data_IF_550088810701
#
_entry.id   IF_550088810701
#
_cell.length_a   1.000
_cell.length_b   1.000
_cell.length_c   1.000
_cell.angle_alpha   90.00
_cell.angle_beta   90.00
_cell.angle_gamma   90.00
#
_symmetry.space_group_name_H-M   'P 1'
#
loop_
_entity.id
_entity.type
_entity.pdbx_description
1 polymer ?
#
# COMPACT_ATOMS: atom_id res chain seq x y z
N UNK A 1 -10.09 -7.33 3.15
CA UNK A 1 -9.26 -6.32 3.41
C UNK A 1 -9.45 -5.41 2.32
N UNK A 2 -9.40 -4.15 2.42
CA UNK A 2 -9.48 -2.95 1.77
C UNK A 2 -8.46 -2.41 0.93
N UNK A 3 -8.03 -2.00 0.14
CA UNK A 3 -6.73 -1.06 -0.25
C UNK A 3 -7.06 0.00 -0.37
N UNK A 4 -5.85 0.63 -0.18
CA UNK A 4 -6.16 2.33 -0.87
C UNK A 4 -7.31 2.40 -2.61
N UNK A 5 -6.53 1.70 -3.64
CA UNK A 5 -7.11 2.03 -4.84
C UNK A 5 -8.55 1.26 -4.77
N UNK A 6 -8.86 -0.13 -3.95
CA UNK A 6 -10.12 -0.56 -4.10
C UNK A 6 -11.25 0.62 -3.46
N UNK A 7 -10.81 1.26 -2.37
CA UNK A 7 -11.49 2.46 -1.51
C UNK A 7 -11.79 3.76 -2.52
N UNK A 8 -10.54 4.15 -2.99
CA UNK A 8 -10.92 5.03 -4.28
C UNK A 8 -11.81 4.88 -5.14
N UNK A 9 -11.59 3.75 -5.75
CA UNK A 9 -12.61 3.92 -6.80
C UNK A 9 -14.09 3.43 -6.16
N UNK A 10 -14.26 2.85 -5.00
CA UNK A 10 -15.60 2.80 -4.53
C UNK A 10 -16.29 4.39 -4.20
N UNK A 11 -15.20 5.32 -3.78
CA UNK A 11 -15.68 6.74 -3.21
C UNK A 11 -16.20 7.18 -4.91
N UNK A 12 -15.58 6.95 -6.19
CA UNK A 12 -15.35 7.62 -7.29
C UNK A 12 -16.73 7.03 -7.93
N UNK A 13 -17.05 5.96 -7.98
CA UNK A 13 -17.95 5.20 -7.79
C UNK A 13 -19.32 6.04 -7.61
N UNK A 14 -19.28 5.82 -6.04
CA UNK A 14 -20.26 6.09 -5.73
C UNK A 14 -20.54 8.34 -5.50
N UNK A 15 -19.51 8.84 -6.02
CA UNK A 15 -19.50 10.43 -5.87
C UNK A 15 -18.54 10.79 -7.68
N UNK A 16 -19.31 10.47 -8.69
CA UNK A 16 -18.37 10.80 -10.10
C UNK A 16 -17.96 12.14 -9.98
N UNK A 17 -18.63 13.20 -9.74
CA UNK A 17 -18.59 14.58 -9.35
C UNK A 17 -17.22 14.84 -9.18
N UNK A 18 -16.75 13.86 -7.95
CA UNK A 18 -15.07 13.89 -7.27
C UNK A 18 -14.31 13.71 -8.00
N UNK A 19 -13.55 14.54 -8.70
CA UNK A 19 -12.51 14.22 -9.85
C UNK A 19 -11.41 13.84 -9.17
N UNK A 20 -10.85 14.57 -8.35
CA UNK A 20 -9.68 14.28 -7.94
C UNK A 20 -10.02 13.14 -6.43
N UNK A 21 -9.37 12.06 -6.32
CA UNK A 21 -9.61 11.06 -5.32
C UNK A 21 -8.10 10.68 -4.96
N UNK A 22 -7.58 10.54 -3.47
CA UNK A 22 -6.62 10.03 -2.85
C UNK A 22 -6.73 9.84 -1.67
N UNK A 23 -6.65 8.34 -1.45
CA UNK A 23 -6.29 8.55 -0.12
C UNK A 23 -4.85 7.28 0.72
N UNK A 24 -4.35 8.28 1.56
CA UNK A 24 -3.09 7.96 1.91
C UNK A 24 -3.39 7.11 3.73
N UNK A 25 -2.15 6.57 4.21
CA UNK A 25 -2.01 5.54 5.78
C UNK A 25 -0.68 5.62 5.79
N UNK A 26 -0.47 6.09 6.96
CA UNK A 26 1.07 5.64 7.56
C UNK A 26 1.05 4.69 8.51
N UNK A 27 -0.43 3.84 8.16
CA UNK A 27 -0.82 3.19 9.80
C UNK A 27 -1.27 3.55 10.75
N UNK A 28 -1.07 3.23 12.32
CA UNK A 28 -2.28 3.26 13.00
C UNK A 28 -3.64 3.43 12.80
N UNK A 29 -4.22 2.82 12.17
CA UNK A 29 -5.38 2.52 11.87
C UNK A 29 -6.42 3.57 11.53
N UNK A 30 -5.67 4.58 10.24
CA UNK A 30 -5.78 6.14 10.40
C UNK A 30 -5.51 5.99 9.10
N UNK A 31 -6.52 6.76 8.10
CA UNK A 31 -6.80 7.28 6.74
C UNK A 31 -6.52 8.38 6.56
N UNK A 32 -6.68 9.38 5.39
CA UNK A 32 -6.77 10.81 5.29
C UNK A 32 -7.45 10.56 3.89
N UNK A 33 -8.51 10.73 3.28
CA UNK A 33 -8.97 10.98 1.96
C UNK A 33 -8.89 12.26 1.86
N UNK A 34 -8.32 12.66 0.76
CA UNK A 34 -8.25 14.02 -0.17
C UNK A 34 -9.18 13.65 -1.17
N UNK A 35 -9.83 14.75 -1.40
CA UNK A 35 -10.84 15.11 -2.44
C UNK A 35 -11.04 16.76 -3.25
N UNK A 36 -11.02 16.56 -4.54
CA UNK A 36 -11.90 17.60 -4.80
C UNK A 36 -12.56 17.20 -6.17
N UNK A 37 -13.24 18.46 -6.33
CA UNK A 37 -14.78 18.85 -7.39
C UNK A 37 -14.04 18.56 -9.19
N UNK A 38 -14.66 18.91 -10.05
CA UNK A 38 -14.32 19.63 -11.04
C UNK A 38 -13.75 21.36 -10.70
N UNK A 39 -14.35 21.77 -10.02
CA UNK A 39 -13.98 22.92 -9.73
C UNK A 39 -12.87 23.60 -8.85
N UNK A 40 -12.07 22.57 -8.47
CA UNK A 40 -10.64 22.48 -7.38
C UNK A 40 -11.36 22.44 -5.63
N UNK A 41 -12.51 22.00 -5.63
CA UNK A 41 -13.30 22.80 -4.06
C UNK A 41 -13.55 20.90 -3.77
N UNK A 42 -13.60 21.88 -2.24
CA UNK A 42 -14.02 20.17 -1.06
C UNK A 42 -15.38 21.28 -0.35
N UNK A 43 -16.51 21.22 -1.06
CA UNK A 43 -17.58 21.68 0.01
C UNK A 43 -17.47 21.20 1.54
N UNK A 44 -18.12 21.73 2.33
CA UNK A 44 -18.29 21.39 3.52
C UNK A 44 -19.57 19.87 3.75
N UNK A 45 -20.12 19.96 2.94
CA UNK A 45 -21.09 19.14 2.49
C UNK A 45 -20.78 18.02 2.17
N UNK A 46 -19.79 18.09 0.87
CA UNK A 46 -19.21 16.87 0.58
C UNK A 46 -18.29 16.04 1.39
N UNK A 47 -17.65 17.54 2.30
CA UNK A 47 -16.69 16.21 3.36
C UNK A 47 -17.86 15.15 4.42
N UNK A 48 -18.50 15.98 4.87
CA UNK A 48 -19.86 15.42 5.91
C UNK A 48 -20.18 13.88 4.76
N UNK A 49 -20.29 14.09 3.65
CA UNK A 49 -20.52 12.93 2.99
C UNK A 49 -19.56 12.07 2.88
N UNK A 50 -18.32 12.31 2.69
CA UNK A 50 -17.58 11.38 2.40
C UNK A 50 -17.18 10.51 3.69
N UNK A 51 -16.62 11.49 4.80
CA UNK A 51 -17.45 11.05 5.66
C UNK A 51 -18.18 9.82 6.72
N UNK A 52 -18.72 10.01 6.28
CA UNK A 52 -20.48 9.28 6.26
C UNK A 52 -19.94 7.99 5.62
N UNK A 53 -19.65 8.15 4.40
CA UNK A 53 -19.86 6.61 3.27
C UNK A 53 -18.71 5.87 3.80
N UNK A 54 -17.11 6.80 4.34
CA UNK A 54 -16.31 5.96 4.68
C UNK A 54 -16.77 5.42 5.96
N UNK A 55 -17.10 5.73 7.26
CA UNK A 55 -17.36 4.77 8.14
C UNK A 55 -18.40 3.63 7.74
N UNK A 56 -19.29 3.60 6.77
CA UNK A 56 -20.32 2.76 6.72
C UNK A 56 -19.85 1.71 5.34
N UNK A 57 -18.90 1.90 4.47
CA UNK A 57 -18.90 1.10 3.34
C UNK A 57 -16.96 1.23 2.88
N UNK A 58 -16.59 1.62 3.86
CA UNK A 58 -14.44 1.89 3.83
C UNK A 58 -14.34 0.41 5.03
N UNK A 59 -13.57 -0.14 4.96
CA UNK A 59 -12.73 -0.85 6.24
C UNK A 59 -13.39 -0.28 7.57
N UNK A 60 -13.78 -0.88 8.10
CA UNK A 60 -14.10 -0.19 9.69
C UNK A 60 -13.58 -0.38 10.70
N UNK A 61 -12.01 -1.00 11.14
CA UNK A 61 -11.35 -0.47 11.33
C UNK A 61 -10.27 0.50 11.13
N UNK A 62 -10.77 1.19 10.34
CA UNK A 62 -9.80 2.56 10.34
C UNK A 62 -10.58 3.75 10.45
N UNK A 63 -10.03 4.95 11.35
CA UNK A 63 -10.56 6.33 11.38
C UNK A 63 -10.35 7.07 10.38
N UNK A 64 -11.18 7.69 9.35
CA UNK A 64 -10.95 8.60 8.27
C UNK A 64 -11.10 10.14 8.74
N UNK A 65 -10.19 10.11 7.94
CA UNK A 65 -10.34 12.04 8.12
C UNK A 65 -10.31 12.65 6.39
N UNK A 66 -11.21 13.72 6.14
CA UNK A 66 -11.49 14.22 4.69
C UNK A 66 -10.38 15.50 4.84
N UNK A 67 -9.69 15.64 3.38
CA UNK A 67 -8.64 17.43 3.48
C UNK A 67 -9.22 17.47 2.05
N UNK A 68 -9.20 18.63 1.22
CA UNK A 68 -9.08 19.32 0.24
C UNK A 68 -7.61 18.64 -0.45
N UNK A 69 -7.79 18.34 -1.85
CA UNK A 69 -6.61 17.68 -2.74
C UNK A 69 -5.46 18.67 -2.87
N UNK A 70 -5.39 19.79 -2.34
CA UNK A 70 -4.11 20.64 -2.59
C UNK A 70 -3.53 20.20 -1.15
N UNK A 71 -3.79 19.36 -0.21
CA UNK A 71 -3.10 19.38 0.92
C UNK A 71 -2.20 17.95 0.91
N UNK A 72 -1.69 17.22 -0.75
CA UNK A 72 -1.29 16.23 -0.60
C UNK A 72 0.12 16.35 -0.65
N UNK A 73 0.25 17.32 -1.15
CA UNK A 73 2.32 17.89 -1.07
C UNK A 73 2.26 18.45 0.44
N UNK A 74 1.94 18.88 1.74
CA UNK A 74 2.08 19.67 2.44
C UNK A 74 2.06 17.89 3.21
N UNK A 75 1.45 17.09 3.03
CA UNK A 75 1.15 16.02 4.17
C UNK A 75 2.19 14.57 3.67
N UNK A 76 2.26 15.06 2.41
CA UNK A 76 3.90 14.05 1.51
C UNK A 76 3.56 12.70 1.11
N UNK A 77 2.35 12.96 0.85
CA UNK A 77 1.54 11.69 -0.09
C UNK A 77 2.48 11.57 -0.87
N UNK A 78 2.61 9.49 -1.04
CA UNK A 78 3.21 9.17 -2.42
C UNK A 78 2.74 9.81 -3.43
N UNK A 79 3.58 10.07 -4.60
CA UNK A 79 2.54 10.22 -6.10
C UNK A 79 2.37 9.12 -6.74
N UNK A 80 1.17 9.44 -7.80
CA UNK A 80 1.15 7.96 -8.21
C UNK A 80 1.68 7.91 -9.06
N UNK A 81 2.10 6.80 -10.00
CA UNK A 81 2.91 6.49 -10.94
C UNK A 81 2.11 5.14 -11.75
N UNK A 82 2.74 4.86 -12.55
CA UNK A 82 2.78 3.47 -13.39
C UNK A 82 2.81 2.36 -12.57
N UNK A 83 1.83 1.53 -12.07
CA UNK A 83 1.49 -0.02 -11.74
C UNK A 83 1.57 -1.10 -12.58
N UNK A 84 2.19 -1.89 -12.42
CA UNK A 84 1.73 -3.19 -13.13
C UNK A 84 0.49 -3.82 -12.59
N UNK A 85 0.18 -4.38 -13.84
CA UNK A 85 -1.26 -4.97 -13.92
C UNK A 85 -1.25 -5.67 -12.50
N UNK A 86 -0.68 -6.95 -12.49
CA UNK A 86 -1.04 -8.05 -11.40
C UNK A 86 -0.76 -6.63 -9.74
N UNK A 87 -0.48 -5.64 -9.69
CA UNK A 87 -0.63 -4.73 -8.80
C UNK A 87 -1.73 -4.54 -8.59
N UNK A 88 -2.23 -3.54 -9.53
CA UNK A 88 -3.49 -3.28 -9.60
C UNK A 88 -4.67 -4.20 -9.43
N UNK A 89 -4.37 -4.93 -10.07
CA UNK A 89 -5.38 -6.70 -9.65
C UNK A 89 -5.66 -7.05 -8.50
N UNK A 90 -4.00 -6.89 -7.59
CA UNK A 90 -4.30 -7.23 -6.21
C UNK A 90 -4.84 -6.05 -5.24
N UNK A 91 -4.75 -5.06 -5.57
CA UNK A 91 -5.25 -3.81 -4.38
C UNK A 91 -6.72 -3.75 -5.25
N UNK A 92 -7.10 -4.72 -6.16
CA UNK A 92 -8.57 -4.23 -6.34
C UNK A 92 -9.11 -5.63 -5.61
N UNK A 93 -8.74 -6.73 -5.73
CA UNK A 93 -9.42 -7.34 -4.89
C UNK A 93 -9.68 -8.01 -3.35
N UNK A 94 -11.06 -7.97 -3.25
CA UNK A 94 -11.73 -8.07 -1.54
C UNK A 94 -10.91 -9.09 -0.59
N UNK A 95 -10.61 -9.93 -1.48
CA UNK A 95 -9.32 -10.98 -0.51
C UNK A 95 -7.98 -11.06 -0.18
N UNK A 96 -7.97 -9.86 -0.39
CA UNK A 96 -6.21 -9.68 -0.46
C UNK A 96 -5.73 -10.01 1.09
N UNK A 97 -4.68 -10.70 1.52
CA UNK A 97 -4.69 -10.72 2.82
C UNK A 97 -2.62 -10.94 2.49
N UNK A 98 -1.67 -11.20 3.89
CA UNK A 98 -0.58 -11.15 3.75
C UNK A 98 0.06 -12.27 2.95
N UNK A 99 -0.42 -13.15 2.62
CA UNK A 99 -0.26 -14.61 2.13
C UNK A 99 0.04 -13.66 0.04
N UNK A 100 -1.27 -13.87 -0.40
CA UNK A 100 -1.34 -13.11 -1.95
C UNK A 100 -0.59 -11.74 -2.06
N UNK A 101 -0.15 -10.68 -1.06
CA UNK A 101 0.67 -9.74 -0.95
C UNK A 101 1.98 -10.04 -1.47
N UNK A 102 2.56 -10.80 -0.78
CA UNK A 102 4.02 -12.00 -1.15
C UNK A 102 4.08 -12.96 -1.94
N UNK A 103 2.66 -13.69 -2.63
CA UNK A 103 2.69 -13.65 -4.30
C UNK A 103 2.95 -12.90 -4.90
N UNK A 104 2.26 -11.56 -5.21
CA UNK A 104 2.49 -10.97 -5.94
C UNK A 104 3.61 -9.99 -6.09
N UNK A 105 4.19 -10.01 -4.76
CA UNK A 105 5.65 -9.28 -4.66
C UNK A 105 6.50 -10.46 -5.60
N UNK A 106 6.71 -11.50 -5.05
CA UNK A 106 7.36 -12.91 -5.76
C UNK A 106 7.55 -13.26 -7.23
N UNK A 107 6.23 -12.70 -7.56
CA UNK A 107 6.13 -12.61 -9.12
C UNK A 107 6.76 -11.28 -9.79
N UNK A 108 6.66 -10.43 -9.36
CA UNK A 108 7.38 -8.94 -9.62
C UNK A 108 9.09 -9.21 -9.53
N UNK A 109 9.41 -9.53 -8.67
CA UNK A 109 10.92 -9.59 -8.47
C UNK A 109 11.78 -11.02 -8.00
N UNK A 110 11.76 -11.26 -9.53
CA UNK A 110 12.44 -12.87 -9.45
C UNK A 110 13.73 -12.98 -8.97
N UNK A 111 14.70 -12.08 -8.77
CA UNK A 111 15.38 -12.04 -7.90
C UNK A 111 15.85 -12.39 -6.49
N UNK A 112 14.58 -12.55 -5.69
CA UNK A 112 14.59 -12.09 -4.61
C UNK A 112 13.47 -12.79 -3.92
N UNK A 113 13.31 -13.45 -2.62
CA UNK A 113 12.37 -14.31 -2.18
C UNK A 113 11.67 -13.22 -0.51
N UNK A 114 10.25 -12.62 -1.02
CA UNK A 114 9.80 -11.83 0.22
C UNK A 114 9.22 -13.32 1.14
N UNK A 115 8.51 -12.64 2.31
CA UNK A 115 8.14 -13.94 3.35
C UNK A 115 7.74 -12.68 3.88
N UNK A 116 6.47 -12.81 4.84
CA UNK A 116 6.06 -12.37 5.57
C UNK A 116 7.14 -12.52 7.50
N UNK A 117 7.50 -11.69 7.75
CA UNK A 117 7.71 -11.78 8.98
C UNK A 117 6.57 -11.40 10.36
N UNK A 118 6.53 -10.21 10.66
CA UNK A 118 5.53 -10.36 11.44
C UNK A 118 4.69 -8.75 11.22
N UNK A 119 3.98 -8.96 12.33
CA UNK A 119 2.20 -7.35 12.55
C UNK A 119 2.75 -6.61 14.10
N UNK A 120 3.05 -5.43 13.67
CA UNK A 120 3.06 -4.96 14.97
C UNK A 120 1.42 -4.08 14.97
N UNK A 121 0.97 -4.48 15.91
CA UNK A 121 -0.16 -4.35 16.00
C UNK A 121 -0.43 -2.70 16.66
N UNK A 122 0.53 -1.90 17.20
CA UNK A 122 0.89 -0.73 17.72
C UNK A 122 0.76 0.36 16.97
N UNK A 123 1.79 -0.03 15.79
CA UNK A 123 1.75 0.61 14.85
C UNK A 123 0.99 0.38 13.58
N UNK A 124 0.55 -0.99 13.25
CA UNK A 124 -0.43 -1.00 12.27
C UNK A 124 0.37 -1.43 11.40
N UNK A 125 1.75 -1.88 11.42
CA UNK A 125 2.96 -2.16 10.42
C UNK A 125 3.00 -3.84 9.89
N UNK A 126 3.21 -4.09 8.95
CA UNK A 126 2.87 -5.39 8.12
C UNK A 126 4.90 -5.45 7.81
N UNK A 127 5.64 -6.08 8.70
CA UNK A 127 7.11 -6.04 8.80
C UNK A 127 7.12 -7.56 7.34
N UNK A 128 7.89 -7.41 6.57
CA UNK A 128 8.48 -8.78 5.52
C UNK A 128 9.93 -8.52 5.48
N UNK A 129 10.17 -9.80 5.27
CA UNK A 129 12.27 -9.63 4.79
C UNK A 129 11.62 -9.83 3.34
N UNK A 130 13.12 -9.41 2.57
CA UNK A 130 13.34 -9.81 1.40
C UNK A 130 14.76 -10.02 1.07
N UNK A 131 14.82 -11.51 0.74
CA UNK A 131 16.50 -12.10 0.80
C UNK A 131 16.51 -12.35 -0.55
N UNK A 132 18.15 -11.90 -1.21
CA UNK A 132 18.44 -12.03 -2.22
C UNK A 132 19.96 -12.47 -2.29
N UNK A 133 19.87 -12.94 -3.15
CA UNK A 133 21.53 -13.83 -3.40
C UNK A 133 22.38 -12.41 -4.61
N UNK A 134 21.64 -11.05 -4.46
CA UNK A 134 22.20 -9.84 -4.91
C UNK A 134 22.03 -9.05 -4.03
N UNK A 135 22.49 -7.85 -3.89
CA UNK A 135 22.13 -6.72 -3.45
C UNK A 135 21.09 -6.23 -4.23
N UNK A 136 19.50 -5.08 -3.69
CA UNK A 136 19.00 -4.83 -4.28
C UNK A 136 19.61 -3.62 -4.34
N UNK A 137 19.09 -2.60 -5.87
CA UNK A 137 19.62 -1.69 -6.04
C UNK A 137 18.56 -0.55 -5.79
N UNK A 138 19.06 0.63 -5.42
CA UNK A 138 17.95 2.06 -4.96
C UNK A 138 16.67 1.98 -5.40
N UNK A 139 16.54 1.49 -6.83
CA UNK A 139 15.02 1.58 -8.06
C UNK A 139 14.62 0.29 -7.68
N UNK A 140 15.14 -0.60 -7.22
CA UNK A 140 14.38 -1.94 -6.54
C UNK A 140 13.69 -1.96 -5.44
N UNK A 141 14.36 -1.19 -4.89
CA UNK A 141 13.98 -1.13 -2.80
C UNK A 141 12.75 0.14 -3.37
N UNK A 142 12.72 1.43 -3.87
CA UNK A 142 11.72 2.24 -4.43
C UNK A 142 10.62 1.49 -5.42
N UNK A 143 10.75 0.55 -6.30
CA UNK A 143 8.96 0.09 -6.72
C UNK A 143 8.96 -1.07 -5.73
N UNK A 144 9.46 -1.76 -5.06
CA UNK A 144 8.95 -2.59 -3.81
C UNK A 144 8.34 -2.07 -2.44
N UNK A 145 8.78 -0.43 -2.60
CA UNK A 145 8.22 0.29 -1.33
C UNK A 145 6.74 0.68 -1.88
N UNK A 146 6.67 1.23 -3.03
CA UNK A 146 5.91 1.73 -3.75
C UNK A 146 4.63 0.50 -4.22
N UNK A 147 5.02 -0.44 -4.65
CA UNK A 147 3.84 -1.56 -5.39
C UNK A 147 3.58 -2.18 -3.34
N UNK A 148 4.16 -1.93 -2.66
CA UNK A 148 3.37 -2.75 -1.29
C UNK A 148 2.58 -1.33 -0.81
N UNK A 149 2.70 -0.03 -1.11
CA UNK A 149 1.73 0.77 -0.79
C UNK A 149 0.76 0.78 -1.17
N UNK A 150 0.62 0.18 -2.24
CA UNK A 150 -0.57 -0.12 -2.97
C UNK A 150 -1.74 -1.40 -2.79
N UNK A 151 -1.15 -2.24 -2.46
CA UNK A 151 -1.54 -3.88 -2.18
C UNK A 151 -1.27 -4.39 -0.39
N UNK A 152 -1.36 -2.82 0.36
CA UNK A 152 -1.09 -2.97 1.85
C UNK A 152 -2.72 -2.57 2.23
N UNK A 153 -3.24 -3.20 2.88
CA UNK A 153 -4.51 -2.95 3.03
C UNK A 153 -4.21 -1.53 4.33
N UNK A 154 -5.58 -0.87 3.88
CA UNK A 154 -5.69 0.31 4.74
C UNK A 154 -5.92 0.65 6.08
N UNK A 155 -5.08 1.34 6.69
CA UNK A 155 -4.97 1.81 7.84
C UNK A 155 -4.00 0.97 7.95
N UNK A 156 -2.82 0.61 7.50
CA UNK A 156 -1.63 -0.23 8.13
C UNK A 156 -0.76 -0.15 6.97
N UNK A 157 0.41 0.18 6.99
CA UNK A 157 1.78 0.25 6.76
C UNK A 157 2.82 -0.77 6.47
N UNK A 158 3.65 -0.61 5.77
CA UNK A 158 4.39 -1.96 5.21
C UNK A 158 5.97 -1.57 5.38
N UNK A 159 6.86 -2.20 6.45
CA UNK A 159 7.79 -1.98 6.08
C UNK A 159 8.97 -3.42 5.58
N UNK A 160 10.12 -3.25 4.83
CA UNK A 160 10.91 -4.22 4.60
C UNK A 160 12.02 -4.58 4.62
N UNK A 161 12.26 -5.54 5.20
CA UNK A 161 13.79 -5.21 5.99
C UNK A 161 14.87 -6.41 4.58
N UNK A 162 15.77 -5.92 3.77
CA UNK A 162 16.89 -6.25 3.31
C UNK A 162 17.60 -7.47 3.72
N UNK A 163 17.96 -8.16 3.16
CA UNK A 163 18.35 -9.45 3.52
C UNK A 163 19.28 -9.51 2.24
N UNK A 164 20.74 -10.16 2.46
CA UNK A 164 21.05 -11.10 1.45
C UNK A 164 21.17 -12.84 2.05
N UNK A 165 20.95 -13.55 1.28
CA UNK A 165 20.86 -14.45 1.58
C UNK A 165 22.68 -15.15 1.25
N UNK A 166 23.26 -16.11 2.55
CA UNK A 166 24.09 -16.66 1.93
C UNK A 166 24.73 -16.91 0.98
N UNK A 167 25.60 -16.61 0.25
CA UNK A 167 26.41 -18.02 -1.03
C UNK A 167 26.72 -18.75 -0.62
N UNK A 168 26.20 -19.91 -0.73
CA UNK A 168 26.57 -21.08 0.10
C UNK A 168 27.89 -21.53 -0.07
N UNK A 169 28.80 -20.98 1.20
CA UNK A 169 30.19 -21.88 1.70
C UNK A 169 30.05 -23.05 0.57
N UNK A 170 31.19 -22.70 -0.20
CA UNK A 170 31.99 -24.81 -0.73
C UNK A 170 31.56 -24.80 0.99
N UNK A 171 31.67 -26.34 0.46
CA UNK A 171 32.02 -27.52 1.43
C UNK A 171 33.62 -27.57 1.02
N UNK A 172 34.49 -27.79 2.18
CA UNK A 172 35.63 -28.39 1.50
C UNK A 172 35.88 -29.42 1.39
N UNK A 173 35.77 -29.95 -0.34
CA UNK A 173 36.40 -31.34 -0.44
C UNK A 173 37.39 -31.49 0.48
N UNK A 174 36.61 -32.92 0.96
CA UNK A 174 37.23 -34.05 2.19
C UNK A 174 38.12 -34.07 1.39
N UNK A 175 39.79 -33.78 1.74
CA UNK A 175 41.06 -34.65 1.23
C UNK A 175 40.77 -35.89 1.69
N UNK A 176 40.96 -36.60 1.01
CA UNK A 176 41.31 -38.24 1.21
C UNK A 176 42.70 -38.44 2.06
#
# INVERSE_FOLDING_TARGET
>A
MGTRLLSEHMIKKQYPHLRYVRIHTDGNNKATIYAWNDNLQLPDKEITKLKKFASGYLPQHVCYQVKSYDKIEADRVPQVGELPEAVVQAAMSRGLNQNRIVEVMNELFSNGRMTFNSYDMITGTIHFDLCSSVPFTVMEKELIRRYLYEITPLGAASEVNYCQEPVGDDKPADLI
#
